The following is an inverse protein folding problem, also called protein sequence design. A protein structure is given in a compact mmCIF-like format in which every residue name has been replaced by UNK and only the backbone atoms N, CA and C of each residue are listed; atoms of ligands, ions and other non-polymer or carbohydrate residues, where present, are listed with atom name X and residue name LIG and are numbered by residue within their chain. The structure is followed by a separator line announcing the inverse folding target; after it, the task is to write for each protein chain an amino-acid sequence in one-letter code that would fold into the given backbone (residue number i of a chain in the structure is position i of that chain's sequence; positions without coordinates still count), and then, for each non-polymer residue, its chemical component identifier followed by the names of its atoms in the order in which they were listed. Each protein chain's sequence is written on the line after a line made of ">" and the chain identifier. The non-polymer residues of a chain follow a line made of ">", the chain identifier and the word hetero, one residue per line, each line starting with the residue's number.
data_IF_330111362175
#
_entry.id   IF_330111362175
#
_cell.length_a   1.000
_cell.length_b   1.000
_cell.length_c   1.000
_cell.angle_alpha   90.00
_cell.angle_beta   90.00
_cell.angle_gamma   90.00
#
_symmetry.space_group_name_H-M   'P 1'
#
loop_
_entity.id
_entity.type
_entity.pdbx_description
1 polymer ?
#
# COMPACT_ATOMS: atom_id res chain seq x y z
N UNK A 1 9.87 95.63 -16.16
CA UNK A 1 10.50 93.86 -14.70
C UNK A 1 11.11 93.13 -15.13
N UNK A 2 12.42 93.23 -15.12
CA UNK A 2 13.17 92.12 -15.76
C UNK A 2 14.18 92.30 -14.72
N UNK A 3 14.47 91.50 -13.41
CA UNK A 3 15.52 91.78 -12.39
C UNK A 3 16.92 91.22 -13.17
N UNK A 4 18.39 91.63 -12.87
CA UNK A 4 19.65 91.01 -12.46
C UNK A 4 19.75 90.48 -11.65
N UNK A 5 20.86 89.58 -11.09
CA UNK A 5 22.20 89.73 -11.34
C UNK A 5 22.89 88.11 -11.50
N UNK A 6 24.13 88.19 -11.46
CA UNK A 6 25.56 87.47 -12.58
C UNK A 6 25.78 86.54 -11.23
N UNK A 7 26.74 85.68 -12.04
CA UNK A 7 27.95 85.33 -11.25
C UNK A 7 28.55 83.98 -11.79
N UNK A 8 29.55 84.58 -12.30
CA UNK A 8 30.17 82.77 -12.72
C UNK A 8 31.57 83.02 -12.30
N UNK A 9 31.68 82.60 -11.25
CA UNK A 9 33.60 82.62 -10.55
C UNK A 9 34.28 81.35 -11.51
N UNK A 10 35.80 80.79 -11.26
CA UNK A 10 37.14 80.90 -12.25
C UNK A 10 37.06 78.92 -12.40
N UNK A 11 37.81 79.20 -13.74
CA UNK A 11 38.40 77.57 -14.53
C UNK A 11 39.41 76.95 -13.84
N UNK A 12 39.51 75.74 -13.71
CA UNK A 12 40.73 75.19 -14.26
C UNK A 12 40.70 73.50 -14.00
N UNK A 13 41.45 72.74 -14.39
CA UNK A 13 41.88 72.40 -16.28
C UNK A 13 42.10 70.76 -16.12
N UNK A 14 42.14 70.33 -17.01
CA UNK A 14 42.07 68.71 -17.18
C UNK A 14 43.40 67.96 -16.68
N UNK A 15 43.11 66.91 -16.11
CA UNK A 15 44.47 66.20 -15.52
C UNK A 15 44.16 64.52 -15.74
N UNK A 16 44.95 64.29 -16.47
CA UNK A 16 45.34 63.13 -17.77
C UNK A 16 45.58 61.94 -16.05
N UNK A 17 45.10 60.90 -15.97
CA UNK A 17 45.71 59.20 -15.38
C UNK A 17 46.19 59.38 -13.81
N UNK A 18 46.24 58.26 -13.51
CA UNK A 18 46.55 56.92 -13.21
C UNK A 18 46.07 55.50 -12.94
N UNK A 19 46.64 54.78 -13.85
CA UNK A 19 46.55 53.35 -13.25
C UNK A 19 45.39 52.25 -12.30
N UNK A 20 45.32 51.49 -12.79
CA UNK A 20 44.51 50.16 -12.95
C UNK A 20 44.56 49.61 -10.85
N UNK A 21 43.82 50.07 -10.31
CA UNK A 21 43.96 49.41 -9.19
C UNK A 21 44.00 47.72 -9.07
N UNK A 22 45.34 46.89 -8.93
CA UNK A 22 45.00 45.37 -8.14
C UNK A 22 43.76 45.06 -8.05
N UNK A 23 43.61 43.59 -8.40
CA UNK A 23 42.57 43.05 -8.16
C UNK A 23 41.85 42.56 -6.46
N UNK A 24 41.15 43.61 -6.27
CA UNK A 24 40.53 42.99 -4.55
C UNK A 24 40.03 41.77 -4.49
N UNK A 25 40.65 40.89 -3.70
CA UNK A 25 39.81 39.63 -2.92
C UNK A 25 38.89 39.22 -2.89
N UNK A 26 38.36 38.94 -3.68
CA UNK A 26 37.00 38.84 -3.50
C UNK A 26 36.60 37.11 -2.92
N UNK A 27 35.89 37.27 -1.65
CA UNK A 27 35.49 35.84 -1.32
C UNK A 27 34.51 35.14 -2.28
N UNK A 28 35.03 33.99 -2.04
CA UNK A 28 34.54 33.21 -2.80
C UNK A 28 33.12 33.01 -2.53
N UNK A 29 32.06 33.20 -3.08
CA UNK A 29 30.74 33.17 -2.54
C UNK A 29 30.84 31.46 -2.69
N UNK A 30 30.04 30.88 -1.68
CA UNK A 30 30.19 30.01 -1.74
C UNK A 30 28.57 29.32 -2.44
N UNK A 31 28.84 28.91 -3.31
CA UNK A 31 28.12 27.91 -4.73
C UNK A 31 27.12 26.76 -3.69
N UNK A 32 25.76 27.23 -3.29
CA UNK A 32 25.17 26.19 -2.98
C UNK A 32 24.78 24.97 -4.11
N UNK A 33 25.82 24.14 -3.57
CA UNK A 33 25.34 22.52 -3.80
C UNK A 33 24.23 22.37 -3.71
N UNK A 34 23.52 22.30 -5.48
CA UNK A 34 21.88 21.57 -5.11
C UNK A 34 21.62 21.07 -4.00
N UNK A 35 21.08 20.67 -2.74
CA UNK A 35 20.58 20.24 -1.79
C UNK A 35 19.81 18.78 -2.58
N UNK A 36 19.92 17.98 -3.41
CA UNK A 36 19.35 16.81 -3.32
C UNK A 36 18.35 16.55 -2.45
N UNK A 37 17.83 17.08 -1.96
CA UNK A 37 16.69 16.52 -0.97
C UNK A 37 16.40 14.99 -1.79
N UNK A 38 16.75 14.44 -0.94
CA UNK A 38 16.33 13.32 -1.48
C UNK A 38 15.13 12.75 -0.30
N UNK A 39 13.63 13.43 -1.16
CA UNK A 39 12.45 13.34 -0.65
C UNK A 39 12.29 11.83 -0.49
N UNK A 40 12.20 11.27 1.09
CA UNK A 40 12.10 10.20 1.34
C UNK A 40 10.34 10.09 1.05
N UNK A 41 9.88 8.87 0.25
CA UNK A 41 8.65 8.91 -0.16
C UNK A 41 7.93 8.63 1.28
N UNK A 42 6.85 9.71 1.55
CA UNK A 42 6.10 9.81 2.82
C UNK A 42 4.80 8.69 2.30
N UNK A 43 5.58 7.26 2.27
CA UNK A 43 4.13 6.44 1.47
C UNK A 43 4.01 5.53 3.34
N UNK A 44 4.38 5.81 4.08
CA UNK A 44 4.65 5.02 5.36
C UNK A 44 3.77 4.50 6.16
N UNK A 45 2.57 5.34 6.37
CA UNK A 45 1.57 4.74 7.90
C UNK A 45 0.34 4.88 7.29
N UNK A 46 -0.26 5.15 6.16
CA UNK A 46 -1.40 4.89 5.75
C UNK A 46 -1.43 3.74 4.84
N UNK A 47 -0.56 3.25 3.79
CA UNK A 47 -0.84 1.50 3.21
C UNK A 47 -0.29 0.91 4.18
N UNK A 48 0.81 0.91 5.62
CA UNK A 48 1.17 -0.36 5.88
C UNK A 48 0.14 -0.82 6.72
N UNK A 49 -1.05 -0.60 7.10
CA UNK A 49 -1.71 -1.45 7.78
C UNK A 49 -2.40 -2.51 6.54
N UNK A 50 -2.86 -1.55 5.57
CA UNK A 50 -3.54 -2.80 4.14
C UNK A 50 -2.85 -4.06 4.32
N UNK A 51 -1.07 -3.48 3.78
CA UNK A 51 -0.66 -4.58 3.54
C UNK A 51 -0.02 -5.46 4.51
N UNK A 52 -0.65 -5.17 5.64
CA UNK A 52 -0.08 -5.93 7.00
C UNK A 52 -1.19 -6.52 6.72
N UNK A 53 -2.34 -6.35 6.79
CA UNK A 53 -3.75 -7.15 6.68
C UNK A 53 -4.08 -8.46 5.75
N UNK A 54 -3.20 -7.80 4.37
CA UNK A 54 -3.14 -8.44 3.11
C UNK A 54 -2.38 -9.87 3.59
N UNK A 55 -1.11 -9.31 4.50
CA UNK A 55 0.00 -10.23 4.53
C UNK A 55 -0.42 -11.07 5.05
N UNK A 56 -0.91 -11.02 6.55
CA UNK A 56 -2.00 -11.77 7.29
C UNK A 56 -2.92 -12.76 7.13
N UNK A 57 -3.64 -12.45 6.08
CA UNK A 57 -4.85 -12.97 5.66
C UNK A 57 -3.94 -14.06 4.41
N UNK A 58 -3.02 -13.76 3.74
CA UNK A 58 -2.33 -14.52 2.30
C UNK A 58 -1.71 -15.83 3.19
N UNK A 59 -0.91 -15.39 4.72
CA UNK A 59 -0.23 -16.39 5.07
C UNK A 59 -0.98 -17.20 5.71
N UNK A 60 -2.36 -16.88 6.57
CA UNK A 60 -3.29 -17.72 7.08
C UNK A 60 -4.33 -18.34 6.28
N UNK A 61 -4.46 -18.17 4.81
CA UNK A 61 -5.05 -18.76 3.95
C UNK A 61 -4.27 -19.93 3.60
N UNK A 62 -2.69 -19.10 3.36
CA UNK A 62 -2.30 -20.54 2.33
C UNK A 62 -1.82 -21.35 3.13
N UNK A 63 -1.43 -21.12 4.93
CA UNK A 63 -1.30 -22.19 5.19
C UNK A 63 -2.46 -23.18 5.83
N UNK A 64 -3.57 -23.06 5.80
CA UNK A 64 -4.74 -22.93 6.02
C UNK A 64 -5.19 -24.03 5.20
N UNK A 65 -4.97 -23.64 3.61
CA UNK A 65 -4.92 -24.60 2.53
C UNK A 65 -3.95 -25.39 2.15
N UNK A 66 -2.30 -25.67 2.98
CA UNK A 66 -2.11 -26.61 3.07
C UNK A 66 -2.22 -27.54 4.20
N UNK A 67 -3.06 -27.31 4.81
CA UNK A 67 -3.14 -27.89 6.32
C UNK A 67 -4.46 -28.71 5.98
N UNK A 68 -5.52 -28.21 5.51
CA UNK A 68 -6.61 -28.63 4.69
C UNK A 68 -6.32 -29.63 3.98
N UNK A 69 -5.71 -29.82 2.91
CA UNK A 69 -4.86 -30.75 1.87
C UNK A 69 -4.63 -32.19 2.46
N UNK A 70 -3.80 -31.55 3.80
CA UNK A 70 -2.94 -32.65 4.36
C UNK A 70 -4.13 -33.30 4.91
N UNK A 71 -5.11 -32.62 5.66
CA UNK A 71 -6.36 -33.08 5.98
C UNK A 71 -7.34 -33.76 5.53
N UNK A 72 -7.53 -33.55 4.49
CA UNK A 72 -8.57 -33.96 3.44
C UNK A 72 -9.39 -34.94 3.49
N UNK A 73 -8.27 -36.07 3.86
CA UNK A 73 -9.06 -37.32 3.81
C UNK A 73 -9.87 -37.71 5.29
N UNK A 74 -9.45 -37.61 6.10
CA UNK A 74 -10.39 -37.65 7.13
C UNK A 74 -11.00 -36.68 7.45
N UNK A 75 -10.51 -35.36 6.92
CA UNK A 75 -11.79 -34.14 7.31
C UNK A 75 -13.00 -34.27 6.12
N UNK A 76 -13.30 -34.94 5.29
CA UNK A 76 -13.84 -35.40 4.07
C UNK A 76 -14.91 -36.78 5.22
N UNK A 77 -14.61 -37.63 5.60
CA UNK A 77 -15.36 -37.98 6.25
C UNK A 77 -15.83 -38.13 7.25
N UNK A 78 -15.43 -36.84 8.22
CA UNK A 78 -15.98 -36.10 9.01
C UNK A 78 -17.00 -34.84 8.73
N UNK A 79 -16.73 -34.08 7.93
CA UNK A 79 -17.37 -33.08 7.33
C UNK A 79 -18.71 -33.35 6.19
N UNK A 80 -18.60 -34.62 6.47
CA UNK A 80 -18.97 -35.17 5.03
C UNK A 80 -19.02 -34.36 3.61
N UNK A 81 -18.13 -33.60 3.40
CA UNK A 81 -17.87 -33.00 2.18
C UNK A 81 -17.07 -34.22 1.28
N UNK A 82 -17.55 -33.79 -0.23
CA UNK A 82 -16.69 -34.75 -1.40
C UNK A 82 -15.32 -34.46 -0.72
N UNK A 83 -14.43 -35.89 -0.97
CA UNK A 83 -12.75 -35.42 -0.82
C UNK A 83 -12.16 -34.75 -2.22
N UNK A 84 -12.71 -34.78 -3.33
CA UNK A 84 -12.56 -33.53 -4.28
C UNK A 84 -13.17 -32.28 -4.28
N UNK A 85 -14.17 -32.14 -3.23
CA UNK A 85 -14.65 -30.43 -2.70
C UNK A 85 -13.35 -29.96 -1.64
N UNK A 86 -12.89 -30.87 -1.02
CA UNK A 86 -11.92 -30.13 -0.37
C UNK A 86 -10.92 -30.15 -0.48
N UNK A 87 -10.00 -30.83 -1.43
CA UNK A 87 -8.76 -30.47 -2.14
C UNK A 87 -8.75 -29.65 -3.38
N UNK A 88 -10.32 -29.18 -3.96
CA UNK A 88 -9.93 -28.04 -4.48
C UNK A 88 -10.65 -27.06 -3.86
N UNK A 89 -11.16 -26.90 -2.39
CA UNK A 89 -10.79 -26.03 -1.62
C UNK A 89 -9.60 -25.44 -1.51
N UNK A 90 -8.76 -26.62 -0.54
CA UNK A 90 -7.47 -26.66 -0.31
C UNK A 90 -6.23 -25.64 -1.36
N UNK A 91 -6.48 -26.49 -2.37
CA UNK A 91 -5.69 -25.75 -4.18
C UNK A 91 -6.38 -24.86 -4.07
N UNK A 92 -7.47 -23.95 -4.09
CA UNK A 92 -7.88 -22.43 -3.88
C UNK A 92 -7.26 -21.84 -2.99
N UNK A 93 -6.92 -22.11 -1.90
CA UNK A 93 -6.66 -21.18 -0.64
C UNK A 93 -5.13 -21.40 -0.99
N UNK A 94 -4.34 -22.36 -1.30
CA UNK A 94 -3.19 -21.84 -1.92
C UNK A 94 -2.42 -21.27 -2.67
N UNK A 95 -3.57 -21.18 -3.62
CA UNK A 95 -3.58 -20.21 -4.96
C UNK A 95 -3.81 -18.19 -4.43
N UNK A 96 -4.25 -18.65 -3.50
CA UNK A 96 -5.27 -17.21 -3.52
C UNK A 96 -3.82 -16.74 -2.36
N UNK A 97 -3.37 -17.56 -1.28
CA UNK A 97 -2.59 -16.99 -0.28
C UNK A 97 -1.52 -16.66 -1.21
N UNK A 98 -1.05 -17.71 -2.11
CA UNK A 98 -0.03 -17.15 -3.04
C UNK A 98 0.25 -15.38 -3.69
N UNK A 99 -1.57 -15.49 -4.33
CA UNK A 99 -1.37 -14.61 -5.23
C UNK A 99 -1.50 -13.00 -4.42
N UNK A 100 -2.28 -13.24 -2.87
CA UNK A 100 -2.44 -11.98 -2.36
C UNK A 100 -1.09 -11.60 -1.81
N UNK A 101 -0.38 -12.76 -1.17
CA UNK A 101 1.14 -12.74 -0.96
C UNK A 101 1.94 -11.18 -2.07
N UNK A 102 2.12 -11.81 -3.08
CA UNK A 102 2.71 -11.64 -4.13
C UNK A 102 1.84 -9.69 -4.48
N UNK A 103 0.74 -9.56 -4.55
CA UNK A 103 -0.15 -8.65 -4.56
C UNK A 103 0.07 -7.67 -3.91
N UNK A 104 0.47 -8.36 -2.09
CA UNK A 104 0.96 -7.10 -0.78
C UNK A 104 2.25 -6.99 -1.51
N UNK A 105 3.42 -7.34 -2.29
CA UNK A 105 4.63 -6.59 -2.07
C UNK A 105 4.81 -5.10 -3.07
N UNK A 106 2.89 -5.24 -4.31
CA UNK A 106 3.36 -3.89 -4.84
C UNK A 106 3.29 -2.87 -4.05
N UNK A 107 4.04 -1.97 -5.27
CA UNK A 107 3.72 -0.31 -4.23
C UNK A 107 2.63 0.62 -4.40
N UNK A 108 1.85 -0.30 -4.90
CA UNK A 108 0.36 0.39 -4.88
C UNK A 108 -0.72 -0.86 -4.10
N UNK A 109 -0.89 -0.90 -2.95
CA UNK A 109 -1.89 -1.99 -2.41
C UNK A 109 -3.26 -1.67 -2.24
N UNK A 110 -3.53 -0.52 -2.89
CA UNK A 110 -5.45 0.08 -2.86
C UNK A 110 -5.89 -0.75 -3.45
N UNK A 111 -5.79 -0.83 -5.08
CA UNK A 111 -6.74 -1.81 -5.85
C UNK A 111 -6.99 -3.19 -5.55
N UNK A 112 -5.28 -4.07 -5.18
CA UNK A 112 -5.70 -5.23 -4.52
C UNK A 112 -6.33 -5.60 -3.17
N UNK A 113 -6.36 -4.42 -2.44
CA UNK A 113 -6.83 -4.84 -1.23
C UNK A 113 -8.32 -4.46 -1.60
N UNK A 114 -9.06 -3.87 -2.42
CA UNK A 114 -10.23 -3.86 -2.83
C UNK A 114 -10.56 -5.47 -3.55
N UNK A 115 -9.90 -5.79 -4.21
CA UNK A 115 -10.45 -6.94 -4.59
C UNK A 115 -10.45 -8.45 -4.17
N UNK A 116 -9.25 -8.58 -2.67
CA UNK A 116 -9.33 -8.91 -1.60
C UNK A 116 -10.10 -8.92 -0.72
N UNK A 117 -10.71 -7.57 -0.46
CA UNK A 117 -11.89 -7.68 0.16
C UNK A 117 -13.32 -8.39 -0.50
N UNK A 118 -13.50 -7.81 -1.66
CA UNK A 118 -14.41 -8.74 -2.60
C UNK A 118 -14.35 -9.98 -2.51
N UNK A 119 -13.16 -11.11 -3.04
CA UNK A 119 -13.39 -11.97 -2.62
C UNK A 119 -13.12 -12.27 -1.73
N UNK A 120 -13.35 -12.37 -0.14
CA UNK A 120 -13.23 -12.66 1.03
C UNK A 120 -14.61 -12.63 1.31
N UNK A 121 -15.16 -11.63 1.09
CA UNK A 121 -16.76 -11.42 0.69
C UNK A 121 -17.50 -12.47 0.39
N UNK A 122 -17.02 -13.04 -0.73
CA UNK A 122 -17.79 -13.60 -2.02
C UNK A 122 -17.72 -15.16 -1.21
N UNK A 123 -16.68 -14.96 -0.79
CA UNK A 123 -16.38 -16.54 -0.28
C UNK A 123 -17.21 -16.60 1.22
N UNK A 124 -17.29 -15.40 1.68
CA UNK A 124 -18.19 -15.72 3.23
C UNK A 124 -19.93 -16.08 2.78
N UNK A 125 -20.21 -15.36 1.52
CA UNK A 125 -21.65 -15.84 0.89
C UNK A 125 -21.53 -17.03 0.19
N UNK A 126 -19.86 -17.51 -0.54
CA UNK A 126 -20.30 -19.27 -0.80
C UNK A 126 -20.32 -20.36 0.20
N UNK A 127 -19.76 -19.71 1.34
CA UNK A 127 -19.66 -20.94 2.65
C UNK A 127 -21.36 -20.58 3.28
N UNK A 128 -21.96 -19.88 3.51
CA UNK A 128 -23.81 -19.39 3.96
C UNK A 128 -24.63 -20.09 2.56
N UNK A 129 -24.15 -19.59 1.66
CA UNK A 129 -24.70 -20.24 0.87
C UNK A 129 -25.01 -21.75 0.64
N UNK A 130 -23.78 -22.13 0.55
CA UNK A 130 -23.35 -23.60 0.95
C UNK A 130 -24.23 -24.87 2.15
N UNK A 131 -24.14 -24.05 3.07
CA UNK A 131 -24.62 -24.33 4.20
C UNK A 131 -26.18 -24.28 3.86
N UNK A 132 -27.09 -23.01 3.49
CA UNK A 132 -28.18 -23.36 3.78
C UNK A 132 -29.16 -24.04 2.10
N UNK A 133 -28.40 -23.86 1.47
CA UNK A 133 -28.72 -24.97 0.17
C UNK A 133 -28.79 -26.30 0.45
N UNK A 134 -28.18 -26.75 1.46
CA UNK A 134 -27.40 -28.06 2.09
C UNK A 134 -26.72 -28.75 1.14
N UNK A 135 -25.80 -27.87 0.50
CA UNK A 135 -24.67 -28.14 -0.89
C UNK A 135 -24.11 -29.52 -0.16
N UNK A 136 -23.65 -30.74 -1.03
CA UNK A 136 -23.29 -31.69 -0.65
C UNK A 136 -23.72 -32.49 0.85
N UNK A 137 -24.98 -32.08 1.36
CA UNK A 137 -25.37 -32.66 2.53
C UNK A 137 -24.13 -32.53 3.37
N UNK A 138 -24.07 -31.50 4.38
CA UNK A 138 -22.55 -31.36 5.14
C UNK A 138 -23.32 -31.94 6.32
N UNK A 139 -22.08 -32.76 7.37
CA UNK A 139 -22.87 -33.02 8.88
C UNK A 139 -22.42 -31.71 9.67
N UNK A 140 -23.09 -32.00 10.92
CA UNK A 140 -22.94 -30.73 11.71
C UNK A 140 -21.28 -30.07 11.82
N UNK A 141 -20.53 -31.38 11.91
CA UNK A 141 -18.66 -30.37 11.40
C UNK A 141 -18.84 -29.67 10.50
N UNK A 142 -18.94 -30.42 9.49
CA UNK A 142 -19.23 -29.78 7.90
C UNK A 142 -19.74 -28.41 8.13
N UNK A 143 -21.03 -28.48 8.59
CA UNK A 143 -21.58 -26.63 8.48
C UNK A 143 -20.86 -25.76 9.97
N UNK A 144 -20.09 -26.29 10.34
CA UNK A 144 -19.57 -25.30 11.64
C UNK A 144 -17.66 -25.27 10.72
N UNK A 145 -17.45 -26.39 10.04
CA UNK A 145 -16.40 -25.58 9.26
C UNK A 145 -16.24 -24.93 7.91
N UNK A 146 -17.47 -24.71 7.41
CA UNK A 146 -17.81 -23.78 6.26
C UNK A 146 -18.20 -22.36 6.65
N UNK A 147 -18.70 -21.96 8.23
CA UNK A 147 -19.04 -21.26 8.78
C UNK A 147 -18.03 -20.25 9.61
N UNK A 148 -17.08 -21.18 9.86
CA UNK A 148 -16.05 -21.23 10.60
C UNK A 148 -15.01 -20.20 8.95
N UNK A 149 -14.65 -21.10 8.48
CA UNK A 149 -14.22 -20.55 7.26
C UNK A 149 -14.96 -19.02 6.49
N UNK A 150 -15.95 -18.78 6.50
CA UNK A 150 -17.18 -17.49 5.97
C UNK A 150 -16.63 -16.53 6.96
N UNK A 151 -16.61 -16.55 8.21
CA UNK A 151 -16.54 -16.01 9.28
C UNK A 151 -15.25 -15.58 9.45
N UNK A 152 -13.85 -16.34 9.09
CA UNK A 152 -12.87 -15.82 9.07
C UNK A 152 -12.68 -15.06 8.00
N UNK A 153 -12.86 -15.22 6.79
CA UNK A 153 -12.63 -14.57 5.75
C UNK A 153 -13.62 -13.24 5.98
N UNK A 154 -14.74 -12.95 6.21
CA UNK A 154 -15.37 -11.99 6.87
C UNK A 154 -14.64 -10.96 7.46
N UNK A 155 -13.86 -10.98 8.86
CA UNK A 155 -13.17 -11.03 9.66
C UNK A 155 -11.60 -10.03 8.62
N UNK A 156 -11.62 -10.97 7.96
CA UNK A 156 -9.96 -10.16 7.10
C UNK A 156 -10.62 -9.37 6.15
N UNK A 157 -11.74 -9.29 5.55
CA UNK A 157 -12.29 -8.45 5.01
C UNK A 157 -12.74 -7.01 5.54
N UNK A 158 -12.89 -7.17 7.05
CA UNK A 158 -12.96 -5.96 7.63
C UNK A 158 -11.54 -5.34 8.44
N UNK A 159 -10.57 -6.30 8.07
CA UNK A 159 -9.37 -5.80 8.57
C UNK A 159 -8.61 -4.66 7.47
N UNK A 160 -9.25 -5.49 6.01
CA UNK A 160 -8.56 -4.51 4.91
C UNK A 160 -9.40 -3.66 4.72
N UNK A 161 -10.59 -4.04 4.77
CA UNK A 161 -11.51 -2.21 4.58
C UNK A 161 -11.27 -1.10 5.88
N UNK A 162 -10.54 -1.48 6.80
CA UNK A 162 -10.56 -0.78 7.57
C UNK A 162 -8.81 -0.18 7.08
N UNK A 163 -8.29 -0.56 7.31
CA UNK A 163 -6.98 -0.29 5.87
C UNK A 163 -7.11 0.59 5.30
N UNK A 164 -8.11 0.15 4.02
CA UNK A 164 -8.48 1.09 2.95
C UNK A 164 -9.31 2.69 3.30
N UNK A 165 -10.19 2.55 4.16
CA UNK A 165 -10.70 3.80 4.96
C UNK A 165 -9.43 4.45 5.24
N UNK A 166 -8.23 3.99 6.29
CA UNK A 166 -7.39 4.63 6.53
C UNK A 166 -6.26 5.21 5.41
N UNK A 167 -6.72 5.19 4.55
CA UNK A 167 -5.56 5.43 3.25
C UNK A 167 -6.51 6.78 2.17
N UNK A 168 -7.81 6.77 2.82
CA UNK A 168 -8.77 8.21 2.13
C UNK A 168 -8.66 9.18 3.42
#
# INVERSE_FOLDING_TARGET
>A
MTPYPPVRGPSRPKRLGPTDPAPVPTTPTTKGRPMTATAVPTTTTNDSFLRFAMRLDAICTGLGGVALAAAAAPLSSYTGLPLAAEYGLAAFFVVYGVTVFTLSRRDSVRAPGTWVIAANLLFTLASVAAVLTGLWSPTTAGVVFLLAGGVYTLVMADLQYIGLRRMR
#
